data_IF_644499068911
#
_entry.id   IF_644499068911
#
_cell.length_a   1.000
_cell.length_b   1.000
_cell.length_c   1.000
_cell.angle_alpha   90.00
_cell.angle_beta   90.00
_cell.angle_gamma   90.00
#
_symmetry.space_group_name_H-M   'P 1'
#
loop_
_entity.id
_entity.type
_entity.pdbx_description
1 polymer ?
#
# COMPACT_ATOMS: atom_id res chain seq x y z
N UNK A 1 -2.06 -20.20 -5.75
CA UNK A 1 -2.48 -19.10 -5.08
C UNK A 1 -1.34 -18.90 -5.10
N UNK A 2 -0.75 -17.04 -5.34
CA UNK A 2 0.60 -16.73 -5.07
C UNK A 2 0.84 -16.28 -3.86
N UNK A 3 1.25 -17.06 -2.79
CA UNK A 3 1.10 -16.35 -1.24
C UNK A 3 1.54 -14.59 -1.48
N UNK A 4 2.50 -14.31 -2.33
CA UNK A 4 2.95 -12.86 -2.71
C UNK A 4 1.78 -11.87 -2.81
N UNK A 5 0.73 -12.53 -3.27
CA UNK A 5 -0.28 -11.47 -3.98
C UNK A 5 -0.95 -10.74 -2.37
N UNK A 6 -1.02 -11.52 -1.59
CA UNK A 6 -1.85 -11.13 0.07
C UNK A 6 -0.64 -10.64 0.66
N UNK A 7 0.60 -10.96 0.76
CA UNK A 7 1.55 -10.48 2.08
C UNK A 7 1.90 -8.99 1.37
N UNK A 8 2.03 -8.29 0.16
CA UNK A 8 2.59 -7.64 -0.37
C UNK A 8 1.59 -6.51 -0.92
N UNK A 9 1.77 -5.56 -0.89
CA UNK A 9 0.51 -4.12 -1.56
C UNK A 9 1.51 -4.02 -2.77
N UNK A 10 0.58 -4.82 -4.14
CA UNK A 10 1.37 -3.56 -5.47
C UNK A 10 0.93 -2.16 -5.75
N UNK A 11 -0.20 -1.74 -5.17
CA UNK A 11 -0.84 -0.81 -5.16
C UNK A 11 0.61 0.48 -4.81
N UNK A 12 0.55 -0.21 -3.32
CA UNK A 12 1.82 0.48 -2.69
C UNK A 12 2.77 0.95 -3.71
N UNK A 13 3.74 0.04 -3.72
CA UNK A 13 5.00 0.08 -5.05
C UNK A 13 4.66 0.74 -6.16
N UNK A 14 3.32 0.83 -6.60
CA UNK A 14 3.02 1.70 -7.98
C UNK A 14 3.09 2.86 -7.63
N UNK A 15 2.38 3.17 -6.03
CA UNK A 15 2.58 4.80 -5.71
C UNK A 15 4.07 5.08 -5.82
N UNK A 16 5.36 4.75 -5.02
CA UNK A 16 6.16 4.58 -4.94
C UNK A 16 7.32 5.00 -6.43
N UNK A 17 6.49 3.92 -7.20
CA UNK A 17 7.31 4.07 -8.46
C UNK A 17 6.84 5.42 -9.39
N UNK A 18 5.76 5.62 -9.53
CA UNK A 18 4.82 6.99 -9.80
C UNK A 18 5.77 8.17 -9.27
N UNK A 19 5.81 8.45 -8.20
CA UNK A 19 5.72 9.26 -7.91
C UNK A 19 7.84 9.40 -7.96
N UNK A 20 8.45 8.57 -7.86
CA UNK A 20 10.10 8.53 -8.30
C UNK A 20 10.48 8.84 -9.45
N UNK A 21 9.12 8.43 -10.44
CA UNK A 21 9.13 8.79 -11.52
C UNK A 21 8.97 10.15 -12.01
N UNK A 22 7.96 10.79 -11.80
CA UNK A 22 7.10 12.34 -11.22
C UNK A 22 8.24 13.28 -10.86
N UNK A 23 9.36 12.96 -9.99
CA UNK A 23 10.61 13.83 -9.60
C UNK A 23 11.72 13.35 -10.11
N UNK A 24 11.68 12.79 -11.39
CA UNK A 24 12.46 12.40 -12.27
C UNK A 24 13.79 11.28 -11.34
N UNK A 25 13.59 10.60 -10.33
CA UNK A 25 14.57 10.12 -9.85
C UNK A 25 14.37 8.77 -10.18
N UNK A 26 13.99 7.96 -11.17
CA UNK A 26 13.82 6.81 -12.24
C UNK A 26 13.38 7.27 -13.60
N UNK A 27 13.80 6.52 -14.34
CA UNK A 27 13.32 6.70 -15.68
C UNK A 27 12.18 5.73 -16.26
N UNK A 28 11.64 6.66 -17.54
CA UNK A 28 10.51 5.74 -17.55
C UNK A 28 10.06 4.54 -17.94
N UNK A 29 11.59 3.85 -18.46
CA UNK A 29 11.85 2.40 -19.01
C UNK A 29 11.58 1.24 -17.72
N UNK A 30 12.61 1.85 -16.61
CA UNK A 30 12.81 1.53 -15.51
C UNK A 30 11.36 1.51 -14.58
N UNK A 31 10.99 2.40 -14.62
CA UNK A 31 9.33 2.34 -13.86
C UNK A 31 8.03 1.35 -14.21
N UNK A 32 8.28 1.61 -16.52
CA UNK A 32 7.20 0.93 -16.96
C UNK A 32 7.66 -0.83 -16.40
N UNK A 33 9.03 -1.14 -16.53
CA UNK A 33 9.59 -2.79 -16.62
C UNK A 33 8.94 -2.52 -14.73
N UNK A 34 9.42 -2.04 -13.66
CA UNK A 34 9.10 -2.14 -12.24
C UNK A 34 7.33 -2.60 -12.27
N UNK A 35 6.74 -1.90 -13.11
CA UNK A 35 4.80 -1.09 -12.72
C UNK A 35 4.76 -3.11 -13.79
N UNK A 36 5.11 -3.64 -14.77
CA UNK A 36 4.28 -4.52 -15.40
C UNK A 36 5.36 -5.93 -14.34
N UNK A 37 6.38 -5.53 -13.79
CA UNK A 37 6.74 -7.13 -12.36
C UNK A 37 5.64 -6.93 -11.33
N UNK A 38 4.80 -5.60 -10.85
CA UNK A 38 4.06 -5.92 -10.01
C UNK A 38 2.51 -6.37 -10.27
N UNK A 39 2.37 -6.05 -11.33
CA UNK A 39 0.75 -6.31 -11.64
C UNK A 39 0.15 -6.74 -13.27
N UNK A 40 1.57 -7.26 -13.80
CA UNK A 40 1.83 -7.11 -15.38
C UNK A 40 1.33 -6.07 -16.22
N UNK A 41 0.71 -6.02 -17.78
CA UNK A 41 0.24 -4.89 -18.36
C UNK A 41 -0.42 -4.52 -17.74
N UNK A 42 -0.06 -3.06 -17.86
CA UNK A 42 -1.14 -1.95 -17.96
C UNK A 42 -1.91 -1.36 -18.40
N UNK A 43 -3.45 -1.01 -18.39
CA UNK A 43 -4.46 -0.69 -19.09
C UNK A 43 -5.23 0.57 -18.90
N UNK A 44 -5.14 1.70 -20.01
CA UNK A 44 -5.91 3.04 -19.63
C UNK A 44 -6.55 3.14 -20.82
N UNK A 45 -7.57 3.31 -20.48
CA UNK A 45 -8.57 3.40 -21.67
C UNK A 45 -8.15 2.64 -22.75
N UNK A 46 -8.03 3.09 -23.60
CA UNK A 46 -7.25 2.41 -25.22
C UNK A 46 -6.21 2.41 -25.49
N UNK A 47 -5.19 2.63 -23.99
CA UNK A 47 -4.28 2.81 -24.54
C UNK A 47 -3.25 1.93 -22.84
N UNK A 48 -1.79 1.91 -23.03
CA UNK A 48 -1.40 1.06 -21.90
C UNK A 48 -0.54 1.50 -20.42
N UNK A 49 0.28 1.41 -20.34
CA UNK A 49 1.28 1.96 -19.20
C UNK A 49 2.05 3.60 -19.31
N UNK A 50 2.16 3.55 -20.91
CA UNK A 50 2.99 4.79 -21.42
C UNK A 50 1.77 6.02 -21.22
N UNK A 51 0.81 5.30 -21.64
CA UNK A 51 -0.22 7.19 -21.92
C UNK A 51 -1.14 6.99 -20.34
N UNK A 52 -0.59 5.73 -19.31
CA UNK A 52 -1.06 6.36 -18.06
C UNK A 52 0.04 7.05 -17.40
N UNK A 53 1.29 6.76 -17.98
CA UNK A 53 2.06 7.65 -16.94
C UNK A 53 2.21 9.23 -17.97
N UNK A 54 2.32 8.76 -19.24
CA UNK A 54 1.95 10.72 -19.69
C UNK A 54 0.52 11.33 -19.23
N UNK A 55 -0.65 10.58 -19.09
CA UNK A 55 -1.74 11.25 -18.32
C UNK A 55 -1.34 12.27 -17.06
N UNK A 56 -0.77 10.91 -16.08
CA UNK A 56 -0.48 11.00 -14.79
C UNK A 56 0.79 12.33 -14.78
N UNK A 57 1.55 12.63 -15.85
CA UNK A 57 2.87 13.55 -15.95
C UNK A 57 1.79 14.94 -16.01
N UNK A 58 0.53 14.93 -17.15
CA UNK A 58 0.27 15.81 -17.57
C UNK A 58 -0.48 16.79 -16.55
N UNK A 59 -1.55 16.02 -15.60
CA UNK A 59 -2.02 16.60 -14.76
C UNK A 59 -1.24 17.06 -13.14
N UNK A 60 -0.34 16.02 -12.93
CA UNK A 60 0.39 16.34 -11.28
C UNK A 60 1.34 17.52 -11.29
N UNK A 61 0.70 17.97 -9.96
CA UNK A 61 1.01 19.42 -9.43
C UNK A 61 2.48 18.87 -8.74
N UNK A 62 3.40 19.31 -8.99
CA UNK A 62 4.78 18.89 -8.59
C UNK A 62 4.98 19.94 -7.41
N UNK A 63 4.67 21.08 -7.47
CA UNK A 63 4.81 22.13 -6.48
C UNK A 63 3.28 22.41 -5.52
N UNK A 64 2.82 21.43 -5.19
CA UNK A 64 1.67 21.12 -4.02
C UNK A 64 2.46 21.18 -2.79
N UNK A 65 2.23 21.70 -1.70
CA UNK A 65 2.43 21.23 -0.43
C UNK A 65 2.60 19.44 -0.05
N UNK A 66 1.15 19.00 -0.71
CA UNK A 66 1.34 17.73 -0.43
C UNK A 66 1.58 16.80 -0.91
N UNK A 67 1.97 15.63 -0.48
CA UNK A 67 2.35 14.62 -1.45
C UNK A 67 1.47 14.42 -2.26
N UNK A 68 2.27 14.38 -3.68
CA UNK A 68 1.62 14.81 -5.45
C UNK A 68 0.76 13.40 -4.90
N UNK A 69 1.34 12.39 -4.96
CA UNK A 69 0.75 11.18 -4.73
C UNK A 69 0.52 10.32 -3.71
N UNK A 70 -0.88 10.35 -3.54
CA UNK A 70 -1.31 9.85 -2.16
C UNK A 70 -1.67 8.47 -2.71
N UNK A 71 -1.42 7.36 -1.80
CA UNK A 71 -2.32 6.05 -1.35
C UNK A 71 -3.43 5.64 -0.78
N UNK A 72 -4.55 5.68 -1.12
CA UNK A 72 -5.24 5.13 -0.06
C UNK A 72 -5.98 4.04 -0.04
N UNK A 73 -5.93 3.18 0.86
CA UNK A 73 -6.25 1.74 0.98
C UNK A 73 -7.80 1.95 1.84
N UNK A 74 -8.43 0.82 1.53
CA UNK A 74 -9.78 0.44 1.82
C UNK A 74 -9.50 -1.29 2.62
N UNK A 75 -10.39 -1.43 3.55
CA UNK A 75 -10.72 -3.19 4.18
C UNK A 75 -12.37 -3.05 5.00
N UNK A 76 -11.62 -4.06 5.27
CA UNK A 76 -13.07 -4.40 6.35
C UNK A 76 -12.53 -4.13 7.76
N UNK A 77 -13.95 -3.27 7.80
CA UNK A 77 -14.10 -2.32 9.19
C UNK A 77 -13.39 -1.01 9.50
N UNK A 78 -12.64 -0.66 8.22
CA UNK A 78 -11.49 0.79 7.40
C UNK A 78 -12.21 1.01 6.41
N UNK A 79 -13.02 2.24 6.25
CA UNK A 79 -13.47 3.00 5.14
C UNK A 79 -12.32 3.60 4.78
N UNK A 80 -12.14 3.37 3.10
CA UNK A 80 -10.87 4.25 2.22
C UNK A 80 -11.44 5.64 2.52
N UNK A 81 -10.53 6.19 2.39
CA UNK A 81 -10.34 7.84 2.36
C UNK A 81 -10.47 8.37 1.04
N UNK A 82 -11.90 8.10 0.18
CA UNK A 82 -12.53 8.86 -0.28
C UNK A 82 -14.07 9.26 0.36
N UNK A 83 -14.66 10.39 -0.82
CA UNK A 83 -15.92 11.02 -0.50
C UNK A 83 -16.98 9.65 -1.19
N UNK A 84 -17.68 9.33 -0.25
CA UNK A 84 -19.06 8.50 0.47
C UNK A 84 -20.09 9.28 -0.88
N UNK A 85 -20.37 8.07 -1.93
CA UNK A 85 -21.66 8.16 -2.97
C UNK A 85 -20.67 9.12 -3.83
N UNK A 86 -19.67 8.58 -4.11
CA UNK A 86 -19.13 9.36 -5.51
C UNK A 86 -19.10 8.32 -6.52
N UNK A 87 -19.23 8.09 -7.51
CA UNK A 87 -18.05 7.14 -9.08
C UNK A 87 -17.03 6.57 -8.65
N UNK A 88 -15.94 7.09 -7.92
CA UNK A 88 -14.68 6.50 -7.69
C UNK A 88 -15.04 5.82 -6.33
N UNK A 89 -16.03 6.12 -5.29
CA UNK A 89 -15.82 5.50 -4.00
C UNK A 89 -16.95 4.50 -4.36
N UNK A 90 -17.96 4.06 -5.25
CA UNK A 90 -18.71 2.92 -5.65
C UNK A 90 -17.45 2.26 -6.77
N UNK A 91 -16.48 2.53 -7.83
CA UNK A 91 -15.61 1.62 -8.01
C UNK A 91 -14.67 0.93 -7.54
N UNK A 92 -14.02 1.24 -6.05
CA UNK A 92 -13.68 1.48 -5.53
C UNK A 92 -13.04 -0.66 -5.31
N UNK A 93 -12.14 -0.91 -5.54
CA UNK A 93 -11.96 -2.55 -5.71
C UNK A 93 -11.09 -2.84 -4.06
N UNK A 94 -10.94 -3.49 -3.38
CA UNK A 94 -10.06 -4.57 -2.25
C UNK A 94 -8.34 -3.66 -2.95
N UNK A 95 -7.93 -3.72 -3.71
CA UNK A 95 -6.68 -2.75 -4.05
C UNK A 95 -6.58 -1.86 -3.40
N UNK A 96 -7.15 -0.33 -3.73
CA UNK A 96 -7.56 0.70 -3.19
C UNK A 96 -7.55 1.79 -4.32
N UNK A 97 -7.04 2.54 -4.03
CA UNK A 97 -6.95 3.85 -4.77
C UNK A 97 -5.78 4.77 -4.98
N UNK A 98 -5.06 5.70 -5.75
CA UNK A 98 -4.26 6.74 -6.06
C UNK A 98 -5.09 7.93 -5.84
N UNK A 99 -4.50 9.08 -5.24
CA UNK A 99 -4.99 10.23 -6.05
C UNK A 99 -3.66 11.10 -6.13
N UNK A 100 -3.87 11.42 -7.13
CA UNK A 100 -2.96 12.44 -7.83
C UNK A 100 -3.35 13.75 -7.79
N UNK A 101 -2.44 14.59 -6.77
CA UNK A 101 -2.86 16.24 -6.62
C UNK A 101 -2.63 16.93 -8.03
N UNK A 102 -3.91 17.75 -8.25
CA UNK A 102 -3.80 17.98 -10.01
C UNK A 102 -3.36 19.81 -9.66
N UNK A 103 -3.80 20.69 -10.50
CA UNK A 103 -3.62 22.16 -10.30
C UNK A 103 -4.82 22.38 -10.20
N UNK A 104 -5.22 23.84 -9.67
CA UNK A 104 -6.57 24.42 -9.59
C UNK A 104 -7.05 23.49 -8.56
N UNK A 105 -6.73 22.59 -7.54
CA UNK A 105 -7.58 22.40 -6.65
C UNK A 105 -8.55 20.64 -7.52
N UNK A 106 -7.94 20.44 -8.30
CA UNK A 106 -8.66 19.23 -9.19
C UNK A 106 -7.64 17.71 -8.06
N UNK A 107 -8.83 17.23 -8.04
CA UNK A 107 -7.99 15.63 -7.62
C UNK A 107 -7.85 14.18 -8.35
N UNK A 108 -7.25 13.83 -9.17
CA UNK A 108 -7.37 12.71 -9.93
C UNK A 108 -7.43 11.70 -9.08
N UNK A 109 -8.51 10.49 -9.48
CA UNK A 109 -8.45 9.11 -8.68
C UNK A 109 -8.24 8.48 -9.73
N UNK A 110 -7.16 7.14 -9.07
CA UNK A 110 -6.86 6.20 -9.93
C UNK A 110 -7.16 4.69 -9.10
N UNK A 111 -7.83 4.10 -9.20
CA UNK A 111 -8.42 2.93 -9.03
C UNK A 111 -7.94 1.93 -10.31
N UNK A 112 -7.07 0.43 -9.45
CA UNK A 112 -6.95 -0.28 -10.13
C UNK A 112 -8.12 -1.42 -10.38
N UNK A 113 -8.00 -2.05 -11.25
CA UNK A 113 -8.58 -3.71 -11.06
C UNK A 113 -7.44 -4.42 -11.33
N UNK A 114 -6.89 -5.59 -10.57
CA UNK A 114 -5.80 -6.72 -10.90
C UNK A 114 -6.46 -8.08 -11.39
N UNK A 115 -6.38 -7.75 -12.52
CA UNK A 115 -7.21 -8.97 -13.47
C UNK A 115 -5.89 -9.99 -13.85
N UNK A 116 -6.45 -11.19 -14.77
CA UNK A 116 -5.98 -12.22 -15.39
C UNK A 116 -4.75 -12.08 -16.65
N UNK A 117 -4.77 -10.35 -17.42
CA UNK A 117 -4.36 -9.95 -18.09
C UNK A 117 -3.85 -8.78 -17.91
N UNK A 118 -3.46 -8.32 -17.10
CA UNK A 118 -2.78 -7.08 -16.05
C UNK A 118 -3.79 -6.19 -15.47
N UNK A 119 -3.11 -4.91 -14.89
CA UNK A 119 -4.09 -4.10 -14.11
C UNK A 119 -4.70 -3.18 -15.26
N UNK A 120 -6.00 -3.10 -14.69
CA UNK A 120 -6.89 -2.24 -15.37
C UNK A 120 -7.09 -0.99 -14.50
N UNK A 121 -6.98 0.24 -15.26
CA UNK A 121 -7.38 1.71 -14.20
C UNK A 121 -8.55 2.40 -15.24
N UNK A 122 -8.86 2.80 -13.48
CA UNK A 122 -10.44 3.63 -13.97
C UNK A 122 -9.54 4.78 -13.49
N UNK A 123 -10.23 6.21 -14.32
CA UNK A 123 -10.18 6.97 -14.00
C UNK A 123 -11.27 8.24 -13.65
N UNK A 124 -11.34 9.03 -12.53
CA UNK A 124 -11.98 9.46 -12.08
C UNK A 124 -11.53 11.23 -11.30
N UNK A 125 -12.36 12.18 -11.59
CA UNK A 125 -12.19 13.57 -11.34
C UNK A 125 -12.71 14.27 -10.12
N UNK A 126 -12.00 14.84 -9.34
CA UNK A 126 -13.29 15.43 -8.38
C UNK A 126 -12.43 16.53 -7.79
N UNK A 127 -12.94 17.85 -7.28
CA UNK A 127 -12.88 19.37 -6.94
C UNK A 127 -12.78 19.32 -5.11
N UNK A 128 -13.33 18.26 -4.57
CA UNK A 128 -13.50 18.25 -2.96
C UNK A 128 -12.24 17.80 -2.84
N UNK A 129 -12.00 18.19 -1.58
CA UNK A 129 -10.65 18.23 -0.85
C UNK A 129 -10.65 16.47 -0.49
N UNK A 130 -9.64 15.72 -0.61
CA UNK A 130 -10.08 14.30 0.18
C UNK A 130 -9.74 14.14 1.46
N UNK A 131 -9.95 13.00 1.74
CA UNK A 131 -10.39 13.11 3.50
C UNK A 131 -8.58 13.38 3.69
N UNK A 132 -8.47 13.82 4.93
CA UNK A 132 -6.98 13.58 5.47
C UNK A 132 -6.44 12.32 5.94
N UNK A 133 -5.37 12.19 5.20
CA UNK A 133 -5.21 10.73 5.48
C UNK A 133 -4.95 10.69 7.11
N UNK A 134 -4.45 9.70 7.64
CA UNK A 134 -3.93 9.72 9.49
C UNK A 134 -2.33 9.78 8.72
N UNK A 135 -1.99 11.34 9.53
CA UNK A 135 -0.65 12.02 8.98
C UNK A 135 0.25 11.07 10.11
N UNK A 136 0.47 9.77 10.23
CA UNK A 136 1.56 9.42 11.05
C UNK A 136 2.99 9.88 10.73
N UNK A 137 3.71 10.50 11.81
CA UNK A 137 5.02 10.71 11.38
C UNK A 137 5.35 9.16 11.04
N UNK A 138 6.37 8.85 10.33
CA UNK A 138 7.28 7.75 10.38
C UNK A 138 7.54 7.05 11.72
N UNK A 139 8.26 7.93 12.97
CA UNK A 139 7.86 7.41 13.90
C UNK A 139 6.93 6.05 14.68
N UNK A 140 5.45 7.38 14.91
CA UNK A 140 4.57 6.84 14.79
C UNK A 140 3.81 5.87 14.24
N UNK A 141 4.29 5.53 12.60
CA UNK A 141 3.98 4.43 12.17
C UNK A 141 4.70 3.52 12.39
N UNK A 142 5.63 3.23 12.97
CA UNK A 142 6.53 2.34 13.25
C UNK A 142 6.15 1.71 14.77
N UNK A 143 6.10 2.79 15.51
CA UNK A 143 5.41 2.50 16.81
C UNK A 143 4.46 1.55 16.76
N UNK A 144 3.04 1.88 15.78
CA UNK A 144 2.16 1.39 15.58
C UNK A 144 2.28 -0.24 14.88
N UNK A 145 2.96 -0.14 14.26
CA UNK A 145 3.41 -1.53 13.72
C UNK A 145 3.84 -2.50 14.37
N UNK A 146 5.21 -1.85 15.73
CA UNK A 146 5.54 -3.04 16.57
C UNK A 146 4.49 -2.88 17.49
N UNK A 147 3.51 -2.46 17.71
CA UNK A 147 2.46 -2.83 19.16
C UNK A 147 1.47 -3.68 18.26
N UNK A 148 1.31 -3.24 16.59
CA UNK A 148 0.36 -4.35 16.24
C UNK A 148 1.12 -6.24 15.64
N UNK A 149 2.76 -6.02 15.58
CA UNK A 149 3.26 -7.14 16.28
C UNK A 149 3.10 -7.98 17.52
N UNK A 150 3.20 -7.38 18.17
CA UNK A 150 2.81 -7.91 19.91
C UNK A 150 1.84 -8.53 20.17
N UNK A 151 0.90 -7.59 19.82
CA UNK A 151 -0.74 -7.66 19.85
C UNK A 151 -0.74 -9.58 19.08
N UNK A 152 -0.75 -9.33 17.65
CA UNK A 152 -0.26 -10.66 16.93
C UNK A 152 0.36 -11.85 18.29
N UNK A 153 1.20 -11.56 18.24
CA UNK A 153 1.99 -12.27 18.86
C UNK A 153 1.38 -13.15 20.10
N UNK A 154 0.46 -12.07 21.17
CA UNK A 154 0.05 -12.58 21.90
C UNK A 154 -1.19 -13.61 21.53
N UNK A 155 -2.22 -12.81 20.42
CA UNK A 155 -3.37 -13.77 19.89
C UNK A 155 -3.11 -15.38 19.51
N UNK A 156 -1.72 -15.62 18.87
CA UNK A 156 -1.08 -16.58 18.21
C UNK A 156 -0.98 -17.38 19.52
N UNK A 157 -0.35 -16.71 20.78
CA UNK A 157 0.13 -17.64 22.11
C UNK A 157 -1.37 -18.05 22.56
N UNK A 158 -2.52 -17.38 22.58
CA UNK A 158 -3.73 -17.21 23.31
C UNK A 158 -4.41 -18.74 22.99
N UNK A 159 -4.17 -18.78 21.43
CA UNK A 159 -4.71 -20.29 21.01
C UNK A 159 -4.04 -20.84 20.70
N UNK A 160 -2.88 -21.24 20.72
CA UNK A 160 -1.75 -22.10 20.94
C UNK A 160 -2.59 -23.35 21.92
N UNK A 161 -3.30 -24.31 21.58
CA UNK A 161 -3.76 -25.41 22.90
C UNK A 161 -2.05 -26.04 23.08
N UNK A 162 -2.27 -26.51 24.29
CA UNK A 162 -0.96 -27.07 24.70
C UNK A 162 -0.46 -28.18 23.86
N UNK A 163 -1.05 -28.75 23.21
CA UNK A 163 -0.28 -30.30 22.75
C UNK A 163 -0.36 -29.71 21.41
N UNK A 164 -0.26 -28.43 20.11
CA UNK A 164 -0.02 -28.13 19.11
C UNK A 164 1.34 -27.61 18.93
N UNK A 165 2.41 -28.49 18.41
CA UNK A 165 3.47 -27.75 18.35
C UNK A 165 3.69 -26.57 17.61
N UNK A 166 3.52 -25.72 17.94
CA UNK A 166 3.53 -24.21 17.82
C UNK A 166 4.75 -24.11 18.86
N UNK A 167 5.91 -24.82 18.15
CA UNK A 167 7.12 -24.71 19.45
C UNK A 167 7.57 -22.82 19.17
N UNK A 168 7.75 -22.35 19.74
CA UNK A 168 7.34 -21.04 19.89
C UNK A 168 6.74 -20.27 19.10
N UNK A 169 5.94 -19.31 19.17
CA UNK A 169 5.41 -18.31 18.20
C UNK A 169 5.91 -17.13 17.32
N UNK A 170 7.20 -16.86 18.82
CA UNK A 170 8.19 -16.11 18.26
C UNK A 170 9.24 -15.94 17.16
N UNK A 171 9.50 -17.56 17.49
CA UNK A 171 10.50 -17.88 16.56
C UNK A 171 9.37 -18.13 14.91
N UNK A 172 8.71 -18.74 14.97
CA UNK A 172 7.87 -18.42 13.96
C UNK A 172 7.57 -17.62 13.26
N UNK A 173 7.28 -15.96 13.88
CA UNK A 173 7.01 -14.77 13.39
C UNK A 173 8.39 -14.44 13.12
N UNK A 174 10.01 -14.43 13.78
CA UNK A 174 11.35 -14.50 13.75
C UNK A 174 11.40 -15.17 12.21
N UNK A 175 11.28 -15.86 11.79
CA UNK A 175 11.64 -17.22 10.36
C UNK A 175 10.56 -16.50 9.37
N UNK A 176 9.53 -15.91 9.73
CA UNK A 176 8.38 -15.13 8.68
C UNK A 176 9.39 -13.92 8.21
N UNK A 177 9.82 -13.29 9.01
CA UNK A 177 10.76 -11.90 9.27
C UNK A 177 11.55 -11.81 8.62
N UNK A 178 12.50 -13.04 8.31
CA UNK A 178 13.82 -13.05 8.14
C UNK A 178 13.91 -13.50 6.26
N UNK A 179 12.55 -13.69 6.00
CA UNK A 179 12.38 -13.79 4.75
C UNK A 179 11.57 -12.49 3.55
N UNK A 180 11.27 -11.49 4.14
CA UNK A 180 10.94 -10.12 3.93
C UNK A 180 12.11 -8.88 3.86
N UNK A 181 12.62 -8.86 2.85
CA UNK A 181 13.28 -7.90 2.31
C UNK A 181 12.17 -6.98 1.41
N UNK A 182 12.53 -5.31 1.60
CA UNK A 182 11.55 -4.88 0.34
C UNK A 182 11.64 -4.92 -1.12
N UNK A 183 10.66 -5.73 -2.00
CA UNK A 183 11.50 -6.38 -2.90
C UNK A 183 10.52 -5.25 -4.25
N UNK A 184 11.22 -4.62 -5.00
CA UNK A 184 10.57 -3.72 -6.23
C UNK A 184 9.95 -2.40 -5.46
N UNK A 185 10.76 -2.12 -4.30
CA UNK A 185 10.98 -0.28 -4.96
C UNK A 185 12.06 0.34 -5.44
N UNK A 186 11.87 1.18 -5.92
CA UNK A 186 12.50 2.27 -6.54
C UNK A 186 13.92 2.34 -5.70
N UNK A 187 15.16 1.86 -6.06
CA UNK A 187 16.43 2.10 -5.59
C UNK A 187 17.15 3.39 -4.44
N UNK A 188 16.16 4.50 -5.11
CA UNK A 188 16.24 6.54 -4.66
C UNK A 188 15.60 6.22 -3.31
N UNK A 189 14.81 5.04 -2.88
CA UNK A 189 13.60 5.05 -1.98
C UNK A 189 14.47 4.87 -0.47
N UNK A 190 13.89 6.32 0.38
CA UNK A 190 15.04 6.05 1.23
C UNK A 190 14.99 4.61 2.59
N UNK A 191 16.10 4.56 3.59
CA UNK A 191 16.16 3.71 4.45
C UNK A 191 14.81 3.38 4.78
N UNK A 192 14.24 5.07 5.20
CA UNK A 192 13.26 5.10 6.42
C UNK A 192 12.02 4.47 5.92
N UNK A 193 11.67 5.16 4.53
CA UNK A 193 10.28 5.01 4.21
C UNK A 193 10.27 3.31 3.70
N UNK A 194 11.59 2.80 3.29
CA UNK A 194 11.36 1.35 2.61
C UNK A 194 11.54 0.17 4.37
N UNK A 195 12.20 0.66 5.35
CA UNK A 195 11.69 0.13 6.77
C UNK A 195 9.98 0.02 7.23
N UNK A 196 9.61 1.19 6.95
CA UNK A 196 7.97 1.27 7.43
C UNK A 196 6.79 0.16 6.28
N UNK A 197 7.59 0.26 5.20
CA UNK A 197 6.99 -1.33 4.07
C UNK A 197 7.29 -2.45 4.89
N UNK A 198 8.62 -2.62 4.80
CA UNK A 198 9.38 -3.85 5.60
C UNK A 198 8.22 -4.45 6.67
N UNK A 199 8.35 -3.33 7.66
CA UNK A 199 7.52 -3.83 8.65
C UNK A 199 5.74 -4.04 8.71
N UNK A 200 5.49 -3.16 7.52
CA UNK A 200 4.07 -3.52 7.35
C UNK A 200 4.06 -4.66 6.16
N UNK A 201 4.75 -5.23 5.82
CA UNK A 201 4.63 -6.27 4.73
C UNK A 201 5.07 -8.35 6.01
N UNK A 202 5.95 -7.33 7.03
CA UNK A 202 5.99 -8.89 7.94
C UNK A 202 4.83 -8.77 8.66
N UNK A 203 3.88 -8.04 9.27
CA UNK A 203 2.85 -7.50 9.78
C UNK A 203 1.63 -8.25 9.26
N UNK A 204 1.36 -8.02 7.76
CA UNK A 204 0.76 -9.13 7.21
C UNK A 204 0.89 -10.34 6.96
N UNK A 205 2.25 -10.98 6.46
CA UNK A 205 2.44 -12.27 6.62
C UNK A 205 2.08 -12.95 7.89
N UNK A 206 2.09 -12.12 9.04
CA UNK A 206 2.19 -12.80 9.93
C UNK A 206 0.18 -12.80 10.42
N UNK A 207 -0.01 -11.88 9.97
CA UNK A 207 -1.87 -11.94 9.97
C UNK A 207 -2.16 -13.21 8.91
N UNK A 208 -1.37 -12.96 7.63
CA UNK A 208 -2.32 -14.02 6.87
C UNK A 208 -1.92 -15.64 7.63
N UNK A 209 -0.69 -15.96 7.92
CA UNK A 209 -0.49 -17.41 8.38
C UNK A 209 -1.39 -17.17 9.78
N UNK A 210 -1.88 -16.70 10.63
CA UNK A 210 -2.47 -16.68 11.42
C UNK A 210 -4.13 -16.91 11.11
N UNK A 211 -4.43 -16.23 10.02
CA UNK A 211 -5.86 -16.31 9.54
C UNK A 211 -5.84 -17.75 8.47
N UNK A 212 -5.24 -18.33 8.32
CA UNK A 212 -4.52 -19.86 7.81
C UNK A 212 -5.00 -20.72 8.65
N UNK A 213 -4.17 -20.60 9.74
CA UNK A 213 -4.49 -21.91 10.43
C UNK A 213 -5.62 -22.18 11.48
N UNK A 214 -5.91 -20.84 11.87
CA UNK A 214 -6.78 -20.89 12.63
C UNK A 214 -8.49 -21.08 12.16
N UNK A 215 -8.52 -20.70 11.22
CA UNK A 215 -10.57 -21.18 10.28
C UNK A 215 -11.48 -20.72 11.44
N UNK A 216 -11.29 -20.18 12.49
CA UNK A 216 -11.48 -19.73 13.51
C UNK A 216 -12.55 -18.00 13.84
N UNK A 217 -13.21 -17.57 13.63
CA UNK A 217 -13.97 -16.59 13.47
C UNK A 217 -13.86 -15.44 14.59
N UNK A 218 -13.58 -16.06 16.03
CA UNK A 218 -13.52 -15.61 17.08
C UNK A 218 -11.88 -13.97 17.24
N UNK A 219 -11.78 -14.33 16.11
CA UNK A 219 -10.45 -13.97 15.95
C UNK A 219 -10.46 -12.45 14.64
N UNK A 220 -11.54 -12.63 14.38
CA UNK A 220 -12.09 -11.55 13.39
C UNK A 220 -11.80 -9.97 13.30
N UNK A 221 -12.71 -9.94 14.44
CA UNK A 221 -12.69 -8.20 15.53
C UNK A 221 -10.61 -7.97 15.79
N UNK A 222 -9.88 -8.51 15.95
CA UNK A 222 -8.20 -8.58 16.00
C UNK A 222 -7.58 -8.35 14.91
N UNK A 223 -8.11 -9.04 13.98
CA UNK A 223 -7.19 -9.52 12.64
C UNK A 223 -7.83 -7.93 11.76
N UNK A 224 -8.81 -7.42 12.01
CA UNK A 224 -9.47 -5.82 11.91
C UNK A 224 -8.94 -4.90 11.84
N UNK A 225 -8.00 -5.12 13.11
CA UNK A 225 -7.54 -4.04 13.83
C UNK A 225 -6.16 -3.95 13.13
N UNK A 226 -5.65 -5.18 13.19
CA UNK A 226 -4.40 -5.35 12.39
C UNK A 226 -4.07 -4.66 11.20
N UNK A 227 -5.26 -5.29 10.29
CA UNK A 227 -5.19 -4.61 8.81
C UNK A 227 -5.45 -2.93 8.98
N UNK A 228 -5.99 -2.51 9.61
CA UNK A 228 -6.12 -1.05 9.37
C UNK A 228 -4.53 -0.41 10.14
N UNK A 229 -4.02 -0.69 11.12
CA UNK A 229 -2.44 -0.46 11.46
C UNK A 229 -1.59 -0.71 10.02
N UNK A 230 -1.19 -1.68 9.14
CA UNK A 230 -1.22 -2.00 8.61
C UNK A 230 -1.00 -0.92 7.13
N UNK A 231 -2.49 -0.80 7.03
CA UNK A 231 -3.40 0.29 5.90
C UNK A 231 -2.41 1.27 5.96
N UNK A 232 -2.72 2.36 7.33
CA UNK A 232 -2.24 3.55 8.10
C UNK A 232 -0.74 3.29 7.31
N UNK A 233 0.12 2.53 8.07
CA UNK A 233 1.83 2.55 8.07
C UNK A 233 2.37 2.80 6.41
N UNK A 234 1.43 2.11 5.47
CA UNK A 234 1.51 1.93 3.98
C UNK A 234 1.09 3.07 3.07
N UNK A 235 -0.16 3.97 3.58
CA UNK A 235 -0.37 5.13 3.52
C UNK A 235 1.15 6.38 4.00
N UNK A 236 1.34 5.93 5.37
CA UNK A 236 2.30 7.05 6.24
C UNK A 236 3.56 6.69 5.07
N UNK A 237 3.58 5.40 5.20
CA UNK A 237 5.45 5.07 4.03
C UNK A 237 5.38 5.75 2.85
N UNK A 238 4.02 5.85 1.92
CA UNK A 238 4.31 6.47 0.46
C UNK A 238 4.20 7.95 0.88
N UNK A 239 3.81 8.73 1.79
CA UNK A 239 3.71 9.99 2.16
C UNK A 239 5.13 10.59 2.12
N UNK A 240 5.56 9.76 2.87
CA UNK A 240 6.86 10.05 3.35
C UNK A 240 7.93 9.84 2.19
N UNK A 241 8.15 8.60 1.30
CA UNK A 241 8.82 8.62 -0.04
C UNK A 241 8.23 9.69 -0.62
N UNK A 242 7.52 10.09 -0.91
CA UNK A 242 7.12 11.27 -2.01
C UNK A 242 7.11 12.52 -1.09
N UNK A 243 7.48 12.69 0.14
CA UNK A 243 8.69 13.90 0.34
C UNK A 243 10.05 14.15 0.06
N UNK A 244 10.31 12.36 0.27
CA UNK A 244 11.63 12.66 0.30
C UNK A 244 12.39 12.63 -1.36
N UNK A 245 11.74 12.11 -2.16
CA UNK A 245 11.54 12.76 -4.16
C UNK A 245 11.79 13.91 -4.04
N UNK A 246 10.58 14.88 -3.46
CA UNK A 246 10.49 16.13 -3.56
C UNK A 246 11.92 16.52 -3.59
N UNK A 247 12.48 15.98 -2.12
CA UNK A 247 13.19 17.14 -1.24
C UNK A 247 14.91 17.23 -1.84
N UNK A 248 14.85 15.74 -3.08
CA UNK A 248 15.95 15.20 -3.78
C UNK A 248 16.46 16.22 -5.66
N UNK A 249 15.15 16.84 -5.48
CA UNK A 249 14.90 17.92 -6.71
C UNK A 249 16.10 18.99 -6.39
#
# INVERSE_FOLDING_TARGET
MNLRAHVYSPLQNTAVWIAAWLYHVTSTDETLAALDELGGGHHYGTGGGVELLTEIRRVANLESREPVVRLVLGGAGDTPALWAHTAAAEAMTDAGALIIIGAEGLYHILIPSFETDGVHWRWFEDYRRPPEPDWLSPGEADQMLRSATDQAAMMIEAVAQPNETLSSPRLTVGHITDFYDTPGLPIATTPRAAQIFARADRVSAIVETVTDRLGDHSFDQHLLVLGRSIRRARTAGVAEAVRDFRATR
#
